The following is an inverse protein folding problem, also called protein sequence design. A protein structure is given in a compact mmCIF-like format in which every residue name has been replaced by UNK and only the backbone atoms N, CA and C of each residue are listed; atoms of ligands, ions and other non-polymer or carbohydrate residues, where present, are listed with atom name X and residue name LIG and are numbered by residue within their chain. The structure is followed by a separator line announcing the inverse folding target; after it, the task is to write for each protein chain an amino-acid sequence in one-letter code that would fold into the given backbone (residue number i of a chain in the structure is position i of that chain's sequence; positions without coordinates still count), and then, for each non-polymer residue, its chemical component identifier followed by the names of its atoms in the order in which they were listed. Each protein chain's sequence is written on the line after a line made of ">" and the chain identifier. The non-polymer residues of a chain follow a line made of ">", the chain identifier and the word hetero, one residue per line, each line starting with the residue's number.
data_IF_080204052274
#
_entry.id   IF_080204052274
#
_cell.length_a   1.000
_cell.length_b   1.000
_cell.length_c   1.000
_cell.angle_alpha   90.00
_cell.angle_beta   90.00
_cell.angle_gamma   90.00
#
_symmetry.space_group_name_H-M   'P 1'
#
loop_
_entity.id
_entity.type
_entity.pdbx_description
1 polymer ?
#
# COMPACT_ATOMS: atom_id res chain seq x y z
N UNK A 1 -22.34 -44.92 27.60
CA UNK A 1 -22.13 -43.45 27.79
C UNK A 1 -21.68 -42.12 27.80
N UNK A 2 -20.66 -42.45 28.29
CA UNK A 2 -19.33 -41.71 28.67
C UNK A 2 -18.17 -41.83 27.08
N UNK A 3 -18.72 -42.99 26.57
CA UNK A 3 -17.61 -42.74 25.23
C UNK A 3 -18.51 -41.94 24.19
N UNK A 4 -19.59 -41.93 23.74
CA UNK A 4 -19.97 -41.01 22.86
C UNK A 4 -20.24 -39.64 23.24
N UNK A 5 -20.08 -39.41 24.78
CA UNK A 5 -19.49 -37.56 24.75
C UNK A 5 -18.78 -36.99 24.38
N UNK A 6 -17.33 -38.28 24.86
CA UNK A 6 -16.05 -38.08 24.19
C UNK A 6 -15.57 -37.49 22.92
N UNK A 7 -16.22 -38.45 21.83
CA UNK A 7 -16.57 -38.44 20.62
C UNK A 7 -16.86 -37.04 20.07
N UNK A 8 -17.98 -36.39 20.99
CA UNK A 8 -18.52 -35.33 20.23
C UNK A 8 -17.94 -34.42 20.83
N UNK A 9 -17.19 -34.12 21.68
CA UNK A 9 -16.57 -33.07 22.29
C UNK A 9 -14.93 -33.16 21.11
N UNK A 10 -14.70 -34.15 20.69
CA UNK A 10 -13.76 -34.38 19.59
C UNK A 10 -13.96 -33.83 18.41
N UNK A 11 -14.65 -33.62 17.92
CA UNK A 11 -15.53 -33.42 16.90
C UNK A 11 -15.84 -31.96 17.08
N UNK A 12 -16.10 -31.54 17.91
CA UNK A 12 -16.85 -30.04 18.26
C UNK A 12 -15.34 -29.40 18.52
N UNK A 13 -14.21 -29.86 19.07
CA UNK A 13 -13.13 -29.19 19.16
C UNK A 13 -12.55 -29.42 17.28
N UNK A 14 -12.49 -30.07 16.56
CA UNK A 14 -12.31 -30.46 15.35
C UNK A 14 -12.89 -29.23 14.49
N UNK A 15 -14.54 -28.83 14.48
CA UNK A 15 -14.90 -28.17 14.00
C UNK A 15 -14.70 -26.59 14.37
N UNK A 16 -14.42 -26.46 15.46
CA UNK A 16 -14.37 -25.39 16.18
C UNK A 16 -12.36 -24.61 15.91
N UNK A 17 -11.70 -25.76 15.52
CA UNK A 17 -10.65 -25.39 15.22
C UNK A 17 -10.75 -25.24 13.15
N UNK A 18 -11.16 -25.40 12.73
CA UNK A 18 -11.73 -25.46 11.54
C UNK A 18 -12.07 -24.00 10.84
N UNK A 19 -13.15 -23.40 12.09
CA UNK A 19 -13.54 -22.35 11.97
C UNK A 19 -12.72 -21.39 12.47
N UNK A 20 -11.77 -21.58 13.16
CA UNK A 20 -10.92 -20.56 13.82
C UNK A 20 -9.97 -20.44 12.23
N UNK A 21 -9.36 -21.59 11.84
CA UNK A 21 -8.79 -21.58 10.40
C UNK A 21 -9.33 -20.74 9.35
N UNK A 22 -10.46 -21.07 9.15
CA UNK A 22 -11.20 -20.27 8.15
C UNK A 22 -11.48 -18.65 8.41
N UNK A 23 -11.53 -18.13 9.89
CA UNK A 23 -11.38 -16.39 9.96
C UNK A 23 -10.19 -16.30 10.27
N UNK A 24 -8.99 -17.08 10.34
CA UNK A 24 -7.41 -16.25 9.95
C UNK A 24 -7.41 -16.03 8.69
N UNK A 25 -7.87 -17.24 7.85
CA UNK A 25 -7.47 -16.81 6.25
C UNK A 25 -8.09 -16.07 5.76
N UNK A 26 -9.74 -15.52 6.10
CA UNK A 26 -10.25 -15.00 5.38
C UNK A 26 -9.87 -13.38 6.41
N UNK A 27 -9.40 -13.07 7.49
CA UNK A 27 -9.10 -11.70 7.59
C UNK A 27 -6.99 -11.49 6.86
N UNK A 28 -7.00 -12.99 6.57
CA UNK A 28 -5.21 -12.28 5.42
C UNK A 28 -6.31 -11.87 4.16
N UNK A 29 -6.84 -12.72 4.05
CA UNK A 29 -7.71 -12.17 2.70
C UNK A 29 -7.98 -10.69 2.21
N UNK A 30 -8.51 -9.87 3.29
CA UNK A 30 -9.54 -9.29 3.84
C UNK A 30 -7.56 -7.84 3.95
N UNK A 31 -7.17 -8.34 4.67
CA UNK A 31 -6.09 -7.34 4.74
C UNK A 31 -4.81 -7.22 3.69
N UNK A 32 -4.83 -8.55 2.67
CA UNK A 32 -4.48 -8.08 1.31
C UNK A 32 -4.88 -7.41 0.36
N UNK A 33 -6.43 -7.51 0.42
CA UNK A 33 -6.81 -6.80 -0.44
C UNK A 33 -7.11 -5.44 0.21
N UNK A 34 -6.84 -4.65 1.26
CA UNK A 34 -6.69 -3.73 1.58
C UNK A 34 -5.33 -2.84 1.65
N UNK A 35 -4.35 -3.50 1.54
CA UNK A 35 -3.25 -3.37 1.33
C UNK A 35 -2.90 -3.45 -0.77
N UNK A 36 -3.48 -4.11 -1.21
CA UNK A 36 -3.75 -3.40 -2.84
C UNK A 36 -4.75 -2.44 -3.00
N UNK A 37 -5.78 -2.36 -2.03
CA UNK A 37 -6.35 -1.35 -2.69
C UNK A 37 -5.70 0.27 -2.10
N UNK A 38 -4.97 -0.08 -0.93
CA UNK A 38 -4.27 0.90 -0.64
C UNK A 38 -3.03 1.44 -1.54
N UNK A 39 -2.35 0.13 -2.24
CA UNK A 39 -1.20 0.50 -3.27
C UNK A 39 -2.02 1.52 -4.49
N UNK A 40 -3.59 0.97 -5.06
CA UNK A 40 -4.12 1.66 -6.09
C UNK A 40 -4.64 3.16 -5.87
N UNK A 41 -5.34 3.31 -4.63
CA UNK A 41 -5.60 4.59 -3.96
C UNK A 41 -4.50 5.43 -3.37
N UNK A 42 -3.17 4.85 -3.44
CA UNK A 42 -1.96 5.56 -3.17
C UNK A 42 -1.25 6.13 -4.70
N UNK A 43 -1.57 7.14 -5.38
CA UNK A 43 -0.69 7.50 -6.16
C UNK A 43 0.51 8.12 -5.88
N UNK A 44 1.76 7.07 -5.10
CA UNK A 44 2.77 7.72 -4.46
C UNK A 44 4.17 6.98 -4.51
N UNK A 45 3.87 5.69 -5.27
CA UNK A 45 5.06 5.16 -5.55
C UNK A 45 5.29 4.91 -7.17
N UNK A 46 5.24 5.88 -8.08
CA UNK A 46 5.48 5.32 -9.06
C UNK A 46 7.61 5.95 -8.92
N UNK A 47 7.75 5.87 -7.94
CA UNK A 47 9.46 5.07 -7.76
C UNK A 47 9.73 4.61 -8.77
N UNK A 48 9.90 4.54 -9.49
CA UNK A 48 11.08 3.68 -10.63
C UNK A 48 11.53 4.48 -11.49
N UNK A 49 12.51 5.66 -11.31
CA UNK A 49 13.51 6.42 -13.03
C UNK A 49 13.13 7.93 -12.94
N UNK A 50 13.50 8.31 -11.45
CA UNK A 50 14.21 9.79 -11.34
C UNK A 50 14.42 10.15 -9.79
N UNK A 51 16.01 9.93 -9.78
CA UNK A 51 16.09 10.63 -8.80
C UNK A 51 16.00 11.83 -8.09
N UNK A 52 15.06 13.03 -9.05
CA UNK A 52 15.15 14.01 -8.46
C UNK A 52 13.65 14.73 -8.76
N UNK A 53 13.00 13.71 -9.21
CA UNK A 53 11.40 13.99 -9.70
C UNK A 53 10.27 13.63 -9.06
N UNK A 54 9.34 14.15 -8.30
CA UNK A 54 7.66 13.79 -7.68
C UNK A 54 6.96 14.09 -8.95
N UNK A 55 6.09 13.11 -9.38
CA UNK A 55 4.57 13.22 -10.10
C UNK A 55 3.35 12.97 -9.12
N UNK A 56 2.61 13.49 -9.01
CA UNK A 56 1.24 13.72 -8.44
C UNK A 56 0.39 13.58 -9.73
N UNK A 57 -0.58 13.01 -9.80
CA UNK A 57 -1.92 13.25 -10.53
C UNK A 57 -3.04 12.94 -9.77
N UNK A 58 -4.12 14.01 -9.95
CA UNK A 58 -5.58 13.87 -9.12
C UNK A 58 -6.48 14.48 -10.49
N UNK A 59 -7.88 14.07 -9.72
CA UNK A 59 -8.96 14.00 -10.59
C UNK A 59 -10.03 15.27 -9.76
N UNK A 60 -9.97 16.42 -10.40
CA UNK A 60 -11.05 17.69 -9.99
C UNK A 60 -12.46 17.94 -11.18
N UNK A 61 -13.58 17.96 -10.57
CA UNK A 61 -14.41 18.45 -11.56
C UNK A 61 -14.32 17.42 -12.81
N UNK A 62 -14.39 15.85 -12.80
CA UNK A 62 -14.04 14.96 -14.07
C UNK A 62 -12.87 15.02 -15.06
N UNK A 63 -12.13 15.43 -14.46
CA UNK A 63 -10.89 16.06 -15.23
C UNK A 63 -9.81 15.43 -14.81
N UNK A 64 -8.75 15.11 -15.37
CA UNK A 64 -7.68 14.51 -14.93
C UNK A 64 -6.12 15.69 -14.76
N UNK A 65 -5.70 15.82 -13.75
CA UNK A 65 -4.05 16.88 -13.43
C UNK A 65 -3.31 16.01 -13.28
N UNK A 66 -1.86 16.40 -13.63
CA UNK A 66 -0.65 16.41 -13.18
C UNK A 66 -0.31 17.66 -12.88
N UNK A 67 0.44 17.16 -11.51
CA UNK A 67 1.13 18.22 -10.99
C UNK A 67 2.76 17.29 -10.75
N UNK A 68 3.68 18.00 -12.01
CA UNK A 68 5.39 17.31 -11.76
C UNK A 68 6.05 18.21 -11.16
N UNK A 69 6.47 17.97 -10.17
CA UNK A 69 8.29 18.43 -8.86
C UNK A 69 9.09 17.89 -9.33
N UNK A 70 10.26 18.83 -9.79
CA UNK A 70 11.42 18.33 -10.11
C UNK A 70 12.49 19.50 -9.10
N UNK A 71 13.19 18.51 -8.68
CA UNK A 71 14.43 19.57 -7.39
C UNK A 71 15.71 19.22 -8.59
N UNK A 72 16.56 20.19 -8.95
CA UNK A 72 17.64 19.77 -9.21
C UNK A 72 18.48 20.10 -8.52
N UNK A 73 19.92 19.36 -8.00
CA UNK A 73 21.08 19.73 -7.17
C UNK A 73 21.51 21.09 -8.09
N UNK A 74 22.09 22.47 -8.09
CA UNK A 74 22.71 23.34 -7.85
C UNK A 74 24.02 23.26 -7.61
N UNK A 75 25.49 22.39 -7.87
CA UNK A 75 26.56 22.14 -7.72
C UNK A 75 27.39 23.55 -8.51
N UNK A 76 27.74 24.26 -7.81
CA UNK A 76 28.15 25.85 -8.07
C UNK A 76 27.14 26.63 -7.89
N UNK A 77 27.26 27.35 -6.91
CA UNK A 77 26.41 28.87 -6.60
C UNK A 77 27.15 29.92 -8.14
N UNK A 78 25.65 29.09 -9.10
CA UNK A 78 26.44 30.68 -10.09
C UNK A 78 25.47 32.24 -9.52
N UNK A 79 26.40 32.29 -8.56
CA UNK A 79 26.88 33.79 -8.66
C UNK A 79 27.21 33.96 -10.41
N UNK A 80 26.52 34.93 -10.73
CA UNK A 80 26.62 35.18 -12.10
C UNK A 80 27.40 36.68 -11.86
N UNK A 81 29.03 36.48 -11.82
CA UNK A 81 29.78 37.40 -11.66
C UNK A 81 29.63 38.04 -12.90
N UNK A 82 28.80 39.28 -12.74
CA UNK A 82 29.10 40.28 -13.48
C UNK A 82 29.96 41.42 -12.89
N UNK A 83 31.15 41.20 -13.45
CA UNK A 83 32.23 41.83 -13.80
C UNK A 83 32.31 41.53 -14.96
N UNK A 84 32.43 43.18 -16.05
CA UNK A 84 32.62 44.05 -15.58
C UNK A 84 32.43 44.92 -17.16
N UNK A 85 31.83 45.68 -16.70
CA UNK A 85 31.76 46.97 -18.26
C UNK A 85 32.52 48.24 -17.66
#
# INVERSE_FOLDING_TARGET
>A
MQTRKRQEIDRRDTELENIVGNLLIAEYQVEKLRGRLMEKLTPAYSGTNAVNSSAYSFKIGGKWYKLSLKVEEETELNIKKEKEA
#
